data_IF_400736496094
#
_entry.id   IF_400736496094
#
_cell.length_a   1.000
_cell.length_b   1.000
_cell.length_c   1.000
_cell.angle_alpha   90.00
_cell.angle_beta   90.00
_cell.angle_gamma   90.00
#
_symmetry.space_group_name_H-M   'P 1'
#
loop_
_entity.id
_entity.type
_entity.pdbx_description
1 polymer ?
#
# COMPACT_ATOMS: atom_id res chain seq x y z
N UNK A 1 -23.07 -15.77 18.87
CA UNK A 1 -21.87 -15.33 17.50
C UNK A 1 -22.83 -14.22 16.79
N UNK A 2 -22.28 -13.20 16.09
CA UNK A 2 -23.15 -12.30 15.09
C UNK A 2 -23.71 -12.29 13.98
N UNK A 3 -24.93 -12.40 13.78
CA UNK A 3 -25.77 -13.08 12.56
C UNK A 3 -25.34 -12.56 11.44
N UNK A 4 -24.11 -11.32 11.59
CA UNK A 4 -24.20 -10.45 10.39
C UNK A 4 -23.02 -11.12 9.26
N UNK A 5 -23.02 -10.21 8.09
CA UNK A 5 -21.88 -10.52 6.77
C UNK A 5 -20.90 -10.50 7.08
N UNK A 6 -20.13 -10.98 6.18
CA UNK A 6 -18.56 -10.88 6.37
C UNK A 6 -17.91 -9.64 6.50
N UNK A 7 -18.66 -8.76 5.77
CA UNK A 7 -18.63 -7.42 5.77
C UNK A 7 -18.71 -7.26 7.63
N UNK A 8 -19.71 -7.19 7.62
CA UNK A 8 -20.26 -6.77 9.20
C UNK A 8 -18.91 -6.97 10.27
N UNK A 9 -18.73 -8.71 10.14
CA UNK A 9 -17.72 -9.35 10.68
C UNK A 9 -16.34 -8.25 10.93
N UNK A 10 -15.50 -8.34 9.59
CA UNK A 10 -14.44 -7.62 9.37
C UNK A 10 -14.50 -6.01 10.06
N UNK A 11 -16.07 -5.32 9.59
CA UNK A 11 -16.06 -4.16 10.38
C UNK A 11 -16.01 -4.34 11.59
N UNK A 12 -16.57 -4.90 12.59
CA UNK A 12 -16.65 -5.12 13.66
C UNK A 12 -14.92 -5.57 14.31
N UNK A 13 -14.43 -6.06 13.89
CA UNK A 13 -12.93 -6.34 14.13
C UNK A 13 -12.06 -5.38 13.97
N UNK A 14 -12.24 -4.86 13.10
CA UNK A 14 -11.06 -3.28 13.16
C UNK A 14 -11.51 -2.34 13.92
N UNK A 15 -12.79 -2.39 14.25
CA UNK A 15 -13.58 -0.77 15.10
C UNK A 15 -13.24 -0.84 16.28
N UNK A 16 -12.17 0.46 16.42
CA UNK A 16 -12.15 0.98 17.75
C UNK A 16 -12.41 1.68 18.16
N UNK A 17 -13.01 2.67 17.90
CA UNK A 17 -14.30 3.86 18.58
C UNK A 17 -15.20 4.11 17.21
N UNK A 18 -16.34 4.57 18.06
CA UNK A 18 -17.02 6.12 16.84
C UNK A 18 -16.43 6.98 17.65
N UNK A 19 -16.70 8.10 16.78
CA UNK A 19 -16.08 9.36 16.73
C UNK A 19 -17.36 10.42 16.85
N UNK A 20 -17.33 11.53 16.86
CA UNK A 20 -18.77 12.48 17.14
C UNK A 20 -18.54 13.05 15.53
N UNK A 21 -19.98 13.00 15.05
CA UNK A 21 -20.36 12.74 13.71
C UNK A 21 -20.64 12.01 12.80
N UNK A 22 -20.36 10.71 13.38
CA UNK A 22 -20.76 9.25 13.08
C UNK A 22 -20.09 8.55 12.15
N UNK A 23 -18.81 9.40 12.34
CA UNK A 23 -17.42 8.58 11.73
C UNK A 23 -16.48 7.48 12.93
N UNK A 24 -16.43 6.48 12.26
CA UNK A 24 -15.73 5.20 12.70
C UNK A 24 -14.21 5.34 12.22
N UNK A 25 -13.32 5.11 13.79
CA UNK A 25 -11.75 4.82 13.88
C UNK A 25 -12.00 3.59 13.92
N UNK A 26 -10.75 3.23 12.76
CA UNK A 26 -10.32 2.01 12.19
C UNK A 26 -8.97 1.58 12.29
N UNK A 27 -9.11 0.23 13.01
CA UNK A 27 -7.41 -0.21 12.94
C UNK A 27 -6.83 -0.41 11.26
N UNK A 28 -5.96 -0.03 11.15
CA UNK A 28 -5.25 -0.21 9.69
C UNK A 28 -3.75 -0.87 10.12
N UNK A 29 -4.07 -2.74 9.74
CA UNK A 29 -3.08 -3.81 10.06
C UNK A 29 -2.52 -3.94 8.81
N UNK A 30 -3.13 -3.30 7.46
CA UNK A 30 -1.49 -3.46 6.53
C UNK A 30 -1.79 -2.29 5.71
N UNK A 31 -0.18 -1.82 5.59
CA UNK A 31 -0.65 -0.59 4.17
C UNK A 31 -0.23 -1.15 3.15
N UNK A 32 -0.83 -1.57 1.69
CA UNK A 32 0.32 -1.61 0.77
C UNK A 32 -0.08 -0.03 -0.55
N UNK A 33 1.77 0.06 -0.22
CA UNK A 33 1.84 1.37 -1.34
C UNK A 33 2.46 0.80 -2.73
N UNK A 34 2.77 1.88 -3.87
CA UNK A 34 3.37 1.85 -4.86
C UNK A 34 4.05 3.13 -5.98
N UNK A 35 4.47 2.99 -6.61
CA UNK A 35 5.39 3.72 -7.13
C UNK A 35 5.10 4.99 -7.37
N UNK A 36 3.56 5.04 -7.60
CA UNK A 36 2.64 6.42 -8.52
C UNK A 36 2.59 7.52 -7.26
N UNK A 37 2.35 6.86 -5.91
CA UNK A 37 1.08 7.92 -4.97
C UNK A 37 2.14 7.70 -3.97
N UNK A 38 3.10 6.97 -3.46
CA UNK A 38 3.97 6.41 -2.46
C UNK A 38 4.98 7.99 -2.39
N UNK A 39 5.29 8.65 -3.09
CA UNK A 39 6.40 9.51 -3.31
C UNK A 39 6.07 11.53 -2.43
N UNK A 40 5.01 11.04 -3.01
CA UNK A 40 4.09 12.61 -2.21
C UNK A 40 3.67 12.50 -0.47
N UNK A 41 3.64 11.31 -0.24
CA UNK A 41 3.21 10.69 0.98
C UNK A 41 4.41 10.65 1.91
N UNK A 42 5.47 10.15 1.20
CA UNK A 42 6.82 9.60 1.63
C UNK A 42 7.40 11.61 2.09
N UNK A 43 7.24 12.34 1.21
CA UNK A 43 7.57 14.58 1.30
C UNK A 43 7.39 14.54 2.40
N UNK A 44 5.95 14.52 2.63
CA UNK A 44 5.04 15.09 3.21
C UNK A 44 5.54 14.52 4.95
N UNK A 45 6.02 13.28 4.84
CA UNK A 45 6.58 12.80 6.28
C UNK A 45 8.04 13.61 6.82
N UNK A 46 8.55 13.87 5.41
CA UNK A 46 9.62 13.97 5.14
C UNK A 46 9.96 15.78 6.17
N UNK A 47 8.83 16.43 5.19
CA UNK A 47 8.91 17.83 5.40
C UNK A 47 8.54 18.44 7.26
N UNK A 48 7.31 16.92 7.87
CA UNK A 48 7.05 17.14 9.05
C UNK A 48 8.30 16.44 10.19
N UNK A 49 9.11 16.02 9.49
CA UNK A 49 10.78 15.19 10.52
C UNK A 49 9.81 13.94 10.66
N UNK A 50 8.60 13.55 10.15
CA UNK A 50 8.02 12.35 10.60
C UNK A 50 8.53 10.59 9.92
N UNK A 51 8.13 9.68 10.46
CA UNK A 51 9.01 8.82 9.81
C UNK A 51 7.66 7.18 9.32
N UNK A 52 8.02 6.25 8.84
CA UNK A 52 6.73 5.44 8.66
C UNK A 52 6.40 4.99 10.07
N UNK A 53 5.51 5.04 10.72
CA UNK A 53 5.32 4.56 12.42
C UNK A 53 5.36 2.62 12.26
N UNK A 54 5.02 2.23 11.03
CA UNK A 54 5.04 0.52 11.13
C UNK A 54 5.45 0.33 10.00
N UNK A 55 6.48 0.30 9.78
CA UNK A 55 7.55 -0.21 8.41
C UNK A 55 7.04 -1.75 8.09
N UNK A 56 7.35 -3.17 9.12
CA UNK A 56 6.81 -3.57 9.27
C UNK A 56 5.20 -4.52 8.97
N UNK A 57 4.35 -3.48 8.64
CA UNK A 57 3.10 -3.79 8.70
C UNK A 57 2.81 -2.84 6.53
N UNK A 58 3.73 -2.33 6.66
CA UNK A 58 3.81 -1.65 5.40
C UNK A 58 4.31 -2.60 3.97
N UNK A 59 4.30 -2.43 2.70
CA UNK A 59 4.18 -3.53 1.49
C UNK A 59 4.22 -2.87 0.28
N UNK A 60 5.22 -2.84 -0.37
CA UNK A 60 5.51 -1.77 -1.85
C UNK A 60 5.73 -2.90 -2.55
N UNK A 61 5.03 -2.68 -3.70
CA UNK A 61 4.92 -2.93 -5.45
C UNK A 61 5.58 -1.86 -6.06
N UNK A 62 6.14 -2.57 -7.39
CA UNK A 62 6.01 -1.58 -8.75
C UNK A 62 4.72 -2.37 -9.85
N UNK A 63 4.05 -1.58 -10.40
CA UNK A 63 3.53 -2.06 -11.17
C UNK A 63 2.88 -1.23 -12.45
N UNK A 64 2.92 0.47 -12.21
CA UNK A 64 1.91 0.88 -12.97
C UNK A 64 3.08 1.81 -13.81
N UNK A 65 4.39 1.72 -13.61
CA UNK A 65 5.28 2.68 -14.50
C UNK A 65 6.09 1.76 -15.39
N UNK A 66 5.91 0.16 -14.71
CA UNK A 66 7.15 -0.74 -15.13
C UNK A 66 6.31 -1.07 -16.87
N UNK A 67 7.68 -0.86 -17.47
CA UNK A 67 7.03 -1.23 -19.24
C UNK A 67 6.85 -2.70 -19.33
N UNK A 68 5.71 -2.65 -20.06
CA UNK A 68 5.76 -4.54 -20.56
C UNK A 68 6.51 -5.04 -21.83
N UNK A 69 7.00 -4.16 -22.19
CA UNK A 69 8.04 -4.60 -23.35
C UNK A 69 9.23 -5.06 -22.75
N UNK A 70 9.75 -3.64 -22.11
CA UNK A 70 11.36 -4.27 -21.76
C UNK A 70 11.42 -3.93 -20.07
N UNK A 71 11.99 -4.42 -19.30
CA UNK A 71 12.27 -4.12 -17.76
C UNK A 71 13.56 -3.38 -17.81
N UNK A 72 14.09 -3.39 -18.62
CA UNK A 72 15.81 -2.71 -18.56
C UNK A 72 16.07 -1.58 -17.80
N UNK A 73 16.89 -1.05 -16.79
CA UNK A 73 16.90 0.08 -16.59
C UNK A 73 18.43 0.39 -16.88
N UNK A 74 18.42 1.72 -17.37
CA UNK A 74 17.20 2.89 -16.86
C UNK A 74 16.03 2.97 -17.91
N UNK A 75 15.16 3.06 -17.39
CA UNK A 75 13.65 3.34 -18.48
C UNK A 75 13.66 4.10 -19.38
N UNK A 76 13.54 3.96 -20.35
CA UNK A 76 13.27 5.16 -21.49
C UNK A 76 12.12 5.90 -20.98
N UNK A 77 11.41 6.06 -20.08
CA UNK A 77 10.52 7.17 -19.67
C UNK A 77 11.04 7.65 -18.20
N UNK A 78 12.35 8.79 -18.47
CA UNK A 78 12.68 9.55 -17.25
C UNK A 78 11.63 9.61 -15.59
N UNK A 79 10.28 10.13 -15.56
CA UNK A 79 9.54 10.19 -14.94
C UNK A 79 9.38 8.83 -14.14
N UNK A 80 9.11 7.65 -15.30
CA UNK A 80 8.85 6.45 -14.55
C UNK A 80 10.18 5.78 -14.06
N UNK A 81 11.73 6.33 -14.56
CA UNK A 81 12.38 5.43 -13.64
C UNK A 81 13.08 6.49 -11.92
N UNK A 82 12.75 7.91 -12.42
CA UNK A 82 12.14 8.58 -10.99
C UNK A 82 11.55 7.87 -10.18
N UNK A 83 10.09 8.17 -10.42
CA UNK A 83 9.20 7.24 -9.78
C UNK A 83 9.22 6.07 -8.97
N UNK A 84 10.23 4.98 -10.05
CA UNK A 84 11.03 3.51 -9.28
C UNK A 84 11.70 4.04 -8.55
N UNK A 85 12.83 4.62 -8.85
CA UNK A 85 14.44 4.75 -8.14
C UNK A 85 13.86 5.68 -6.53
N UNK A 86 12.50 7.07 -6.62
CA UNK A 86 12.66 7.09 -5.76
C UNK A 86 11.86 6.54 -4.41
N UNK A 87 10.43 5.55 -4.95
CA UNK A 87 10.10 4.66 -3.93
C UNK A 87 11.49 3.45 -3.77
N UNK A 88 12.01 2.82 -4.35
CA UNK A 88 13.30 2.11 -3.72
C UNK A 88 13.87 2.65 -2.58
N UNK A 89 14.22 4.07 -2.51
CA UNK A 89 15.37 4.66 -1.97
C UNK A 89 14.29 5.29 -0.65
N UNK A 90 12.96 5.33 -0.57
CA UNK A 90 11.91 5.67 0.39
C UNK A 90 11.75 3.96 1.34
N UNK A 91 11.42 3.06 0.47
CA UNK A 91 11.89 1.79 0.84
C UNK A 91 12.79 1.69 1.72
N UNK A 92 14.31 1.38 1.18
CA UNK A 92 15.32 1.41 2.02
C UNK A 92 15.69 2.57 3.12
N UNK A 93 15.27 3.51 3.33
CA UNK A 93 15.02 4.67 3.96
C UNK A 93 14.35 3.90 5.44
N UNK A 94 13.11 3.87 4.54
CA UNK A 94 12.30 3.71 6.46
C UNK A 94 11.90 1.96 6.45
N UNK A 95 12.97 1.24 5.83
CA UNK A 95 12.76 -0.35 6.14
C UNK A 95 11.52 -1.31 5.81
N UNK A 96 10.90 -0.42 4.77
CA UNK A 96 9.98 -1.22 4.20
C UNK A 96 9.99 -2.74 3.02
N UNK A 97 9.26 -3.52 3.25
CA UNK A 97 9.36 -4.28 2.44
C UNK A 97 8.90 -4.03 0.91
N UNK A 98 9.81 -4.00 -0.10
CA UNK A 98 9.89 -3.90 -1.66
C UNK A 98 9.71 -5.02 -2.65
N UNK A 99 8.57 -5.22 -3.08
CA UNK A 99 8.42 -6.06 -4.32
C UNK A 99 8.59 -5.97 -5.18
N UNK A 100 9.89 -5.74 -5.87
CA UNK A 100 10.21 -5.11 -7.06
C UNK A 100 10.59 -5.40 -7.97
N UNK A 101 11.31 -4.74 -8.96
CA UNK A 101 11.50 -5.06 -10.11
C UNK A 101 12.59 -6.72 -9.94
N UNK A 102 11.84 -7.98 -10.93
CA UNK A 102 13.18 -8.69 -10.94
C UNK A 102 13.22 -9.82 -9.49
N UNK A 103 12.39 -9.34 -8.58
CA UNK A 103 11.62 -9.67 -7.06
C UNK A 103 10.88 -11.57 -7.34
N UNK A 104 10.83 -11.60 -8.78
CA UNK A 104 9.23 -12.60 -9.11
C UNK A 104 7.73 -12.73 -8.32
N UNK A 105 7.55 -11.37 -7.34
CA UNK A 105 6.76 -10.97 -6.59
C UNK A 105 6.09 -9.94 -6.94
N UNK A 106 6.77 -9.14 -7.82
CA UNK A 106 6.37 -7.34 -8.57
C UNK A 106 4.59 -8.17 -9.04
N UNK A 107 4.30 -6.46 -8.95
CA UNK A 107 2.46 -6.31 -9.76
C UNK A 107 1.75 -5.71 -9.27
N UNK A 108 0.53 -5.45 -9.32
CA UNK A 108 -0.22 -4.86 -8.96
C UNK A 108 -0.78 -5.23 -7.48
N UNK A 109 -1.08 -4.60 -6.69
CA UNK A 109 -1.17 -4.58 -5.10
C UNK A 109 -2.55 -5.89 -5.15
N UNK A 110 -3.48 -5.45 -5.52
CA UNK A 110 -4.82 -6.62 -5.84
C UNK A 110 -4.35 -8.02 -6.22
N UNK A 111 -3.32 -8.20 -6.77
CA UNK A 111 -2.89 -9.44 -7.23
C UNK A 111 -2.07 -10.20 -6.13
N UNK A 112 -1.35 -9.14 -6.09
CA UNK A 112 0.17 -9.55 -5.01
C UNK A 112 0.09 -9.83 -3.20
N UNK A 113 -1.19 -9.07 -3.02
CA UNK A 113 -1.52 -9.16 -1.86
C UNK A 113 -1.87 -10.08 -1.15
N UNK A 114 -3.23 -10.77 -2.11
CA UNK A 114 -3.56 -12.34 -1.72
C UNK A 114 -2.68 -13.31 -2.02
N UNK A 115 -1.87 -13.40 -3.07
CA UNK A 115 -0.93 -14.24 -3.45
C UNK A 115 -0.06 -14.61 -1.96
N UNK A 116 0.43 -13.42 -1.48
CA UNK A 116 1.42 -13.03 -0.66
C UNK A 116 1.12 -13.80 1.01
N UNK A 117 -0.75 -13.81 0.64
CA UNK A 117 -1.13 -13.99 2.00
C UNK A 117 -1.31 -13.05 3.25
N UNK A 118 -1.01 -11.61 2.23
CA UNK A 118 -1.53 -10.73 2.97
C UNK A 118 -2.68 -9.76 3.59
N UNK A 119 -3.47 -10.40 2.18
CA UNK A 119 -5.16 -9.77 2.65
C UNK A 119 -5.78 -10.91 2.59
N UNK A 120 -7.04 -11.40 3.67
CA UNK A 120 -7.44 -12.54 3.64
C UNK A 120 -8.75 -12.07 2.57
N UNK A 121 -9.69 -13.10 2.09
CA UNK A 121 -10.23 -13.48 0.90
C UNK A 121 -11.12 -12.12 0.84
N UNK A 122 -11.36 -11.64 2.00
CA UNK A 122 -12.32 -10.29 2.01
C UNK A 122 -12.13 -8.95 0.96
N UNK A 123 -10.59 -8.84 0.86
CA UNK A 123 -10.17 -7.57 -0.20
C UNK A 123 -10.93 -7.94 -1.27
N UNK A 124 -11.16 -8.97 -1.76
CA UNK A 124 -11.73 -9.16 -3.25
C UNK A 124 -13.23 -8.61 -3.16
N UNK A 125 -13.74 -8.20 -2.08
CA UNK A 125 -15.18 -7.75 -1.78
C UNK A 125 -15.14 -6.22 -1.64
N UNK A 126 -13.84 -5.78 -1.43
CA UNK A 126 -13.80 -4.27 -1.30
C UNK A 126 -13.38 -3.38 -2.18
N UNK A 127 -14.57 -2.40 -2.53
CA UNK A 127 -14.06 -1.02 -3.50
C UNK A 127 -12.57 -0.84 -2.71
N UNK A 128 -11.69 -0.21 -3.68
CA UNK A 128 -10.65 0.46 -3.18
C UNK A 128 -11.33 1.81 -2.67
N UNK A 129 -10.88 2.06 -1.28
CA UNK A 129 -11.00 3.63 -0.86
C UNK A 129 -10.61 4.49 -1.81
N UNK A 130 -11.35 5.28 -2.80
CA UNK A 130 -11.02 5.97 -3.59
C UNK A 130 -10.34 7.53 -2.60
N UNK A 131 -10.15 7.64 -1.35
CA UNK A 131 -9.78 8.68 -0.58
C UNK A 131 -9.66 7.97 0.85
N UNK A 132 -9.05 7.71 1.36
CA UNK A 132 -8.25 7.50 2.48
C UNK A 132 -7.58 9.31 3.54
N UNK A 133 -8.72 9.71 3.87
CA UNK A 133 -8.54 10.88 4.95
C UNK A 133 -8.00 10.97 6.29
N UNK A 134 -6.53 10.65 6.30
CA UNK A 134 -6.02 10.20 7.89
C UNK A 134 -6.55 12.08 8.29
#
# INVERSE_FOLDING_TARGET
MSSGTLYDKVWDLHRVADLPGGATQLFIGLHLIHEVTSPQAFAALEDKGLKVRCPDRTVATVDHIVPTISQERPFADPLAEEMLSTLERNCAKHGITLNGLGSGRQGIVHVIAPELGLTPVSYTHLTLPTSVTV
#
